data_IF_268072929156
#
_entry.id   IF_268072929156
#
_cell.length_a   1.000
_cell.length_b   1.000
_cell.length_c   1.000
_cell.angle_alpha   90.00
_cell.angle_beta   90.00
_cell.angle_gamma   90.00
#
_symmetry.space_group_name_H-M   'P 1'
#
loop_
_entity.id
_entity.type
_entity.pdbx_description
1 polymer ?
#
# COMPACT_ATOMS: atom_id res chain seq x y z
N UNK A 1 -15.03 -30.26 -8.66
CA UNK A 1 -13.97 -29.79 -7.80
C UNK A 1 -13.14 -28.72 -8.17
N UNK A 2 -13.25 -27.51 -7.80
CA UNK A 2 -12.11 -26.64 -8.09
C UNK A 2 -10.58 -26.36 -8.48
N UNK A 3 -10.16 -26.97 -9.17
CA UNK A 3 -8.36 -26.89 -9.17
C UNK A 3 -8.00 -26.02 -7.80
N UNK A 4 -7.37 -26.62 -6.94
CA UNK A 4 -6.20 -26.07 -6.16
C UNK A 4 -4.83 -25.19 -7.67
N UNK A 5 -5.37 -24.27 -7.89
CA UNK A 5 -3.98 -23.61 -8.56
C UNK A 5 -2.82 -23.52 -7.76
N UNK A 6 -1.88 -24.19 -8.39
CA UNK A 6 -1.06 -24.39 -7.24
C UNK A 6 -0.04 -22.80 -7.52
N UNK A 7 -0.13 -22.27 -5.89
CA UNK A 7 0.01 -21.45 -5.86
C UNK A 7 1.66 -20.87 -5.78
N UNK A 8 2.42 -21.76 -6.51
CA UNK A 8 3.71 -21.26 -6.84
C UNK A 8 4.33 -20.82 -8.23
N UNK A 9 3.26 -20.40 -9.01
CA UNK A 9 3.23 -19.23 -9.82
C UNK A 9 2.37 -18.16 -9.67
N UNK A 10 2.71 -17.19 -8.74
CA UNK A 10 2.67 -15.51 -8.57
C UNK A 10 2.36 -14.97 -10.03
N UNK A 11 1.41 -14.93 -10.08
CA UNK A 11 1.08 -14.44 -11.84
C UNK A 11 1.99 -12.80 -11.95
N UNK A 12 2.38 -13.03 -12.29
CA UNK A 12 3.37 -11.84 -12.64
C UNK A 12 2.06 -10.56 -13.67
N UNK A 13 1.05 -10.53 -13.56
CA UNK A 13 0.33 -9.65 -14.53
C UNK A 13 -1.20 -8.98 -13.29
N UNK A 14 -0.80 -10.17 -12.00
CA UNK A 14 -1.39 -9.81 -10.38
C UNK A 14 -0.38 -8.32 -9.63
N UNK A 15 0.59 -8.79 -10.27
CA UNK A 15 1.55 -8.10 -9.42
C UNK A 15 1.54 -6.64 -10.20
N UNK A 16 1.58 -6.55 -11.55
CA UNK A 16 1.80 -5.40 -12.29
C UNK A 16 -0.27 -4.56 -12.16
N UNK A 17 -0.88 -5.67 -12.16
CA UNK A 17 -2.03 -5.33 -11.65
C UNK A 17 -2.48 -4.34 -10.17
N UNK A 18 -1.43 -4.82 -9.27
CA UNK A 18 -1.65 -3.96 -7.61
C UNK A 18 -0.36 -3.13 -8.10
N UNK A 19 0.55 -2.91 -8.81
CA UNK A 19 1.34 -2.11 -8.67
C UNK A 19 0.24 -0.63 -9.79
N UNK A 20 -0.10 -0.77 -10.96
CA UNK A 20 -1.09 0.36 -11.49
C UNK A 20 -2.45 0.83 -10.54
N UNK A 21 -2.89 -0.31 -9.02
CA UNK A 21 -4.22 0.24 -8.33
C UNK A 21 -2.87 0.84 -7.75
N UNK A 22 -1.89 0.88 -7.04
CA UNK A 22 -0.93 1.64 -6.03
C UNK A 22 -0.94 3.26 -6.61
N UNK A 23 -1.10 3.15 -8.21
CA UNK A 23 -0.49 4.26 -8.54
C UNK A 23 -2.14 5.02 -9.16
N UNK A 24 -3.05 4.46 -9.33
CA UNK A 24 -4.15 4.83 -9.69
C UNK A 24 -5.16 5.01 -8.40
N UNK A 25 -4.58 4.77 -7.39
CA UNK A 25 -5.47 5.30 -6.27
C UNK A 25 -4.68 6.57 -5.95
N UNK A 26 -3.09 6.92 -5.61
CA UNK A 26 -2.66 8.01 -5.25
C UNK A 26 -3.23 9.21 -5.88
N UNK A 27 -3.48 8.73 -7.47
CA UNK A 27 -3.89 9.59 -8.19
C UNK A 27 -5.23 10.12 -8.00
N UNK A 28 -6.16 9.06 -7.97
CA UNK A 28 -7.33 9.69 -7.10
C UNK A 28 -7.13 10.20 -5.59
N UNK A 29 -7.02 9.68 -4.57
CA UNK A 29 -6.16 10.48 -3.55
C UNK A 29 -6.25 12.19 -3.44
N UNK A 30 -5.52 12.46 -4.23
CA UNK A 30 -5.07 13.93 -5.14
C UNK A 30 -6.18 14.40 -5.32
N UNK A 31 -6.72 13.93 -6.06
CA UNK A 31 -8.17 14.78 -6.49
C UNK A 31 -9.16 14.85 -5.99
N UNK A 32 -9.18 14.03 -4.90
CA UNK A 32 -10.11 13.74 -3.91
C UNK A 32 -10.20 15.06 -2.97
N UNK A 33 -8.64 14.91 -2.13
CA UNK A 33 -8.28 15.98 -1.63
C UNK A 33 -8.62 17.12 -2.14
N UNK A 34 -7.90 17.72 -3.56
CA UNK A 34 -8.45 19.30 -4.05
C UNK A 34 -9.73 19.19 -3.96
N UNK A 35 -10.75 18.48 -4.35
CA UNK A 35 -12.39 18.77 -4.38
C UNK A 35 -12.72 18.45 -3.20
N UNK A 36 -11.83 18.83 -1.79
CA UNK A 36 -12.22 19.28 -0.07
C UNK A 36 -13.06 17.39 0.46
N UNK A 37 -12.89 16.52 -0.30
CA UNK A 37 -13.24 15.14 0.00
C UNK A 37 -12.73 14.00 1.01
N UNK A 38 -11.47 15.06 1.70
CA UNK A 38 -10.35 14.86 2.56
C UNK A 38 -10.56 13.66 3.42
N UNK A 39 -11.73 12.94 3.58
CA UNK A 39 -11.85 11.55 4.07
C UNK A 39 -11.60 10.55 3.43
N UNK A 40 -12.00 10.48 1.91
CA UNK A 40 -12.24 9.82 1.03
C UNK A 40 -10.91 9.86 0.28
N UNK A 41 -10.10 10.71 0.08
CA UNK A 41 -8.79 10.93 -0.13
C UNK A 41 -8.04 9.90 0.97
N UNK A 42 -8.11 9.88 2.02
CA UNK A 42 -7.38 9.20 3.01
C UNK A 42 -7.72 8.13 2.79
N UNK A 43 -8.59 7.41 2.63
CA UNK A 43 -9.05 6.06 2.21
C UNK A 43 -8.31 5.69 0.63
N UNK A 44 -8.45 6.74 -0.32
CA UNK A 44 -7.58 6.26 -1.45
C UNK A 44 -5.99 6.04 -0.90
N UNK A 45 -5.24 6.94 -0.10
CA UNK A 45 -3.72 6.74 -0.22
C UNK A 45 -3.53 5.70 1.05
N UNK A 46 -4.79 5.19 1.96
CA UNK A 46 -4.74 3.56 2.49
C UNK A 46 -4.71 2.48 1.36
N UNK A 47 -5.64 2.66 0.16
CA UNK A 47 -5.44 1.17 -0.74
C UNK A 47 -4.80 1.49 -0.77
N UNK A 48 -3.87 2.46 -1.40
CA UNK A 48 -3.07 2.28 -2.49
C UNK A 48 -1.38 1.84 -1.67
N UNK A 49 -1.55 2.13 -0.21
CA UNK A 49 -0.50 0.98 0.59
C UNK A 49 -0.93 -0.18 0.88
N UNK A 50 -2.09 -0.68 1.04
CA UNK A 50 -2.15 -1.98 0.56
C UNK A 50 -1.91 -2.96 -0.44
N UNK A 51 -2.33 -2.22 -1.69
CA UNK A 51 -1.84 -2.68 -2.93
C UNK A 51 -0.31 -2.98 -3.10
N UNK A 52 0.30 -1.68 -2.61
CA UNK A 52 1.74 -1.82 -2.63
C UNK A 52 2.49 -3.36 -1.29
N UNK A 53 1.75 -3.40 -0.16
CA UNK A 53 2.31 -4.39 0.44
C UNK A 53 1.92 -6.06 0.04
N UNK A 54 0.63 -5.54 -0.60
CA UNK A 54 0.40 -7.05 -1.44
C UNK A 54 1.19 -6.86 -2.70
N UNK A 55 2.02 -6.81 -3.40
CA UNK A 55 2.54 -6.74 -4.38
C UNK A 55 3.87 -6.88 -3.59
N UNK A 56 4.48 -6.47 -2.63
CA UNK A 56 5.78 -6.48 -1.96
C UNK A 56 5.67 -8.12 -1.28
N UNK A 57 4.48 -8.52 -0.58
CA UNK A 57 4.47 -9.72 -0.21
C UNK A 57 4.54 -10.89 -0.90
N UNK A 58 4.19 -10.87 -2.25
CA UNK A 58 4.06 -11.70 -3.77
C UNK A 58 5.51 -11.93 -4.33
N UNK A 59 6.63 -10.59 -4.22
CA UNK A 59 7.60 -10.42 -4.92
C UNK A 59 8.20 -11.16 -3.75
N UNK A 60 8.45 -11.20 -2.30
CA UNK A 60 9.27 -11.24 -1.64
C UNK A 60 8.48 -12.84 -1.02
N UNK A 61 7.60 -13.19 -1.49
CA UNK A 61 7.07 -14.48 -0.62
C UNK A 61 7.83 -15.62 0.05
N UNK A 62 9.11 -16.29 -1.37
CA UNK A 62 9.45 -17.30 -0.85
C UNK A 62 10.62 -16.71 0.09
N UNK A 63 11.41 -15.66 -0.10
CA UNK A 63 12.09 -14.97 0.92
C UNK A 63 11.44 -14.27 2.43
N UNK A 64 10.19 -14.46 2.82
CA UNK A 64 9.35 -14.32 4.26
C UNK A 64 9.12 -15.91 4.38
N UNK A 65 8.74 -16.58 3.37
CA UNK A 65 8.61 -18.44 4.14
C UNK A 65 9.40 -18.69 4.76
N UNK A 66 10.74 -18.68 4.02
CA UNK A 66 12.00 -18.98 4.54
C UNK A 66 12.70 -17.85 6.06
N UNK A 67 12.28 -16.86 6.17
CA UNK A 67 12.22 -16.56 7.48
C UNK A 67 11.48 -16.79 8.07
N UNK A 68 10.13 -17.27 8.32
CA UNK A 68 9.30 -17.17 9.58
C UNK A 68 9.10 -18.15 9.80
N UNK A 69 9.53 -18.34 11.60
CA UNK A 69 9.58 -19.81 12.11
C UNK A 69 8.73 -20.46 12.67
N UNK A 70 7.45 -19.75 12.32
CA UNK A 70 6.13 -19.84 12.98
C UNK A 70 5.55 -20.65 12.24
N UNK A 71 4.70 -21.96 11.58
CA UNK A 71 4.60 -22.48 10.81
C UNK A 71 2.76 -22.55 10.56
N UNK A 72 2.34 -21.93 11.70
CA UNK A 72 1.15 -21.64 11.50
C UNK A 72 0.61 -19.99 10.69
N UNK A 73 2.21 -19.36 11.24
CA UNK A 73 2.19 -17.89 10.37
C UNK A 73 2.70 -17.97 9.43
N UNK A 74 3.74 -19.28 8.55
CA UNK A 74 4.34 -19.54 7.16
C UNK A 74 3.00 -19.63 6.75
N UNK A 75 1.97 -20.83 6.99
CA UNK A 75 0.56 -20.94 6.06
C UNK A 75 -0.39 -20.04 5.99
N UNK A 76 -0.47 -19.11 7.50
CA UNK A 76 -1.48 -17.96 6.68
C UNK A 76 -1.00 -17.34 5.78
N UNK A 77 0.90 -16.69 5.53
CA UNK A 77 1.52 -16.11 4.75
C UNK A 77 0.87 -16.38 3.37
N UNK A 78 1.40 -17.77 3.23
CA UNK A 78 1.37 -18.10 2.21
C UNK A 78 -0.40 -18.20 1.73
N UNK A 79 -1.36 -18.55 1.66
CA UNK A 79 -2.53 -18.48 1.55
C UNK A 79 -3.32 -17.28 1.65
N UNK A 80 -2.93 -16.10 2.65
CA UNK A 80 -3.53 -15.09 2.96
C UNK A 80 -2.83 -13.53 2.53
N UNK A 81 -1.44 -13.58 2.59
CA UNK A 81 -0.66 -12.48 3.15
C UNK A 81 -0.65 -11.67 1.49
N UNK A 82 -0.97 -12.15 0.79
CA UNK A 82 -1.00 -11.47 -0.98
C UNK A 82 -2.26 -10.53 -0.60
N UNK A 83 -2.76 -10.36 0.21
CA UNK A 83 -4.54 -10.09 0.26
C UNK A 83 -4.27 -8.76 1.17
N UNK A 84 -2.80 -8.32 1.64
CA UNK A 84 -2.59 -7.55 2.73
C UNK A 84 -4.26 -6.86 3.65
N UNK A 85 -4.38 -7.72 4.32
CA UNK A 85 -5.83 -7.40 5.39
C UNK A 85 -5.69 -6.48 6.27
N UNK A 86 -6.19 -5.59 6.35
CA UNK A 86 -6.00 -4.20 7.46
C UNK A 86 -5.50 -4.66 8.74
N UNK A 87 -6.30 -5.75 9.49
CA UNK A 87 -5.65 -6.34 10.98
C UNK A 87 -4.47 -6.44 10.54
N UNK A 88 -3.47 -7.20 9.33
CA UNK A 88 -2.93 -8.02 9.57
C UNK A 88 -1.28 -6.77 9.23
N UNK A 89 -1.89 -6.14 8.33
CA UNK A 89 -0.94 -4.93 7.38
C UNK A 89 0.11 -4.81 8.42
N UNK A 90 -0.08 -4.62 9.52
CA UNK A 90 1.26 -3.77 10.82
C UNK A 90 2.03 -5.08 10.90
N UNK A 91 1.84 -6.30 11.09
CA UNK A 91 2.40 -7.94 10.88
C UNK A 91 3.27 -7.74 9.73
N UNK A 92 2.76 -7.73 8.73
CA UNK A 92 3.24 -7.51 7.37
C UNK A 92 4.14 -6.71 7.01
N UNK A 93 4.35 -5.60 8.00
CA UNK A 93 5.35 -4.54 7.60
C UNK A 93 6.39 -5.58 8.27
N UNK A 94 6.42 -5.92 9.44
CA UNK A 94 7.50 -6.20 10.72
C UNK A 94 8.34 -7.56 9.73
N UNK A 95 7.06 -8.03 8.88
CA UNK A 95 7.82 -9.32 8.35
C UNK A 95 9.14 -8.94 7.48
N UNK A 96 8.37 -8.06 6.39
CA UNK A 96 9.04 -7.55 5.52
C UNK A 96 10.23 -6.56 6.16
N UNK A 97 10.24 -6.03 7.12
CA UNK A 97 11.57 -5.49 8.02
C UNK A 97 12.57 -6.73 8.04
N UNK A 98 12.16 -7.34 8.79
CA UNK A 98 12.75 -8.86 8.81
C UNK A 98 13.80 -9.10 7.57
N UNK A 99 13.38 -8.79 6.47
CA UNK A 99 13.98 -9.08 5.07
C UNK A 99 14.69 -8.02 4.25
N UNK A 100 14.77 -6.68 5.35
CA UNK A 100 15.71 -5.37 5.09
C UNK A 100 14.44 -4.58 4.08
N UNK A 101 13.19 -4.85 4.33
CA UNK A 101 12.03 -3.66 3.72
C UNK A 101 11.54 -3.48 4.87
N UNK A 102 11.86 -2.27 5.08
CA UNK A 102 11.27 -1.47 5.95
C UNK A 102 10.05 -0.30 5.87
N UNK A 103 9.02 -0.70 6.17
CA UNK A 103 7.89 0.09 5.29
C UNK A 103 6.72 0.21 6.90
N UNK A 104 7.60 0.30 8.03
CA UNK A 104 6.74 0.34 9.40
C UNK A 104 5.88 1.77 9.44
N UNK A 105 6.93 3.31 9.46
CA UNK A 105 6.54 4.33 9.56
C UNK A 105 5.21 4.68 8.05
N UNK A 106 5.62 4.35 7.07
CA UNK A 106 4.42 4.39 5.70
C UNK A 106 3.17 3.69 6.19
N UNK A 107 2.99 2.17 6.90
CA UNK A 107 1.87 2.06 7.20
C UNK A 107 1.52 2.03 8.61
N UNK A 108 2.16 3.06 9.59
CA UNK A 108 1.72 3.53 10.89
C UNK A 108 0.75 5.00 10.14
N UNK A 109 1.77 5.81 9.40
CA UNK A 109 0.33 6.43 8.57
C UNK A 109 -0.48 6.32 7.83
N UNK A 110 -0.57 5.29 7.14
CA UNK A 110 -1.30 4.89 6.34
C UNK A 110 -2.58 4.08 7.35
N UNK A 111 -2.38 3.67 8.23
CA UNK A 111 -3.37 3.24 9.50
C UNK A 111 -3.73 4.62 10.34
N UNK A 112 -3.10 5.44 10.22
CA UNK A 112 -4.02 6.66 11.00
C UNK A 112 -4.44 7.16 10.01
N UNK A 113 -4.42 7.57 8.28
CA UNK A 113 -5.06 7.51 7.73
C UNK A 113 -6.79 7.11 7.48
N UNK A 114 -6.91 6.01 7.72
CA UNK A 114 -7.87 4.69 7.83
C UNK A 114 -8.91 5.12 8.65
N UNK A 115 -8.23 5.10 10.21
CA UNK A 115 -9.52 5.86 11.33
C UNK A 115 -9.73 6.94 10.68
N UNK A 116 -9.07 8.08 10.06
CA UNK A 116 -9.86 9.01 9.76
C UNK A 116 -10.59 9.00 8.89
N UNK A 117 -10.50 7.91 7.59
CA UNK A 117 -11.93 7.71 6.53
C UNK A 117 -12.87 7.68 7.44
N UNK A 118 -12.83 6.56 8.56
CA UNK A 118 -13.99 6.07 9.11
C UNK A 118 -14.49 6.84 10.23
N UNK A 119 -13.40 7.79 11.09
CA UNK A 119 -14.27 8.52 11.96
C UNK A 119 -13.95 9.61 12.28
N UNK A 120 -13.39 10.87 11.06
CA UNK A 120 -12.97 12.01 11.12
C UNK A 120 -11.88 12.56 12.14
N UNK A 121 -12.48 13.04 12.53
CA UNK A 121 -11.57 14.17 13.89
C UNK A 121 -12.10 13.59 15.07
N UNK A 122 -12.55 12.60 15.72
CA UNK A 122 -13.06 12.13 16.86
C UNK A 122 -12.33 11.36 17.04
N UNK A 123 -11.75 12.30 18.51
CA UNK A 123 -10.10 11.72 19.33
C UNK A 123 -10.54 10.16 20.06
N UNK A 124 -11.38 9.76 20.22
CA UNK A 124 -11.37 8.71 20.16
C UNK A 124 -10.90 7.37 19.18
N UNK A 125 -10.95 7.82 18.03
CA UNK A 125 -10.67 7.25 16.98
C UNK A 125 -9.96 7.41 15.87
N UNK A 126 -9.43 8.73 16.13
CA UNK A 126 -8.43 9.26 15.04
C UNK A 126 -7.86 10.56 15.55
N UNK A 127 -6.39 9.69 15.50
CA UNK A 127 -5.22 10.95 16.12
C UNK A 127 -5.52 12.03 15.61
N UNK A 128 -5.75 12.68 14.47
CA UNK A 128 -6.12 13.90 13.85
C UNK A 128 -6.94 14.74 14.26
N UNK A 129 -6.25 15.84 14.81
CA UNK A 129 -7.23 17.34 15.59
C UNK A 129 -8.05 18.20 14.16
N UNK A 130 -6.75 18.21 12.94
CA UNK A 130 -7.25 19.18 12.10
C UNK A 130 -7.04 18.86 10.57
N UNK A 131 -7.36 18.79 9.57
CA UNK A 131 -7.03 19.12 8.64
C UNK A 131 -5.51 19.16 7.73
N UNK A 132 -4.60 19.89 8.60
CA UNK A 132 -3.39 20.41 8.38
C UNK A 132 -2.59 18.55 8.94
N UNK A 133 -2.69 18.22 9.82
CA UNK A 133 -2.15 16.60 10.00
C UNK A 133 -2.98 15.52 9.04
N UNK A 134 -3.94 15.93 8.89
CA UNK A 134 -4.41 14.78 7.78
C UNK A 134 -3.27 14.79 6.32
N UNK A 135 -3.21 16.27 6.05
CA UNK A 135 -2.36 16.67 5.04
C UNK A 135 -1.23 15.90 4.59
N UNK A 136 -0.80 16.65 6.01
CA UNK A 136 0.79 16.06 6.30
C UNK A 136 1.35 14.73 6.22
N UNK A 137 0.60 14.33 6.36
CA UNK A 137 0.35 12.28 6.72
C UNK A 137 0.19 11.88 5.41
N UNK A 138 -0.86 12.41 4.74
CA UNK A 138 -0.97 12.05 3.54
C UNK A 138 -0.33 12.28 2.45
N UNK A 139 0.73 13.72 2.66
CA UNK A 139 1.74 13.98 1.73
C UNK A 139 2.54 12.96 1.77
N UNK A 140 3.22 12.74 2.55
CA UNK A 140 3.85 12.06 3.39
C UNK A 140 3.93 10.37 2.60
N UNK A 141 2.89 9.85 2.47
CA UNK A 141 2.34 9.20 2.13
C UNK A 141 2.63 8.86 0.90
N UNK A 142 1.95 9.93 0.02
CA UNK A 142 2.04 9.96 -1.67
C UNK A 142 3.77 9.92 -2.21
N UNK A 143 4.19 10.83 -1.37
CA UNK A 143 5.73 11.02 -1.44
C UNK A 143 6.46 9.83 -1.47
N UNK A 144 6.49 9.13 0.18
CA UNK A 144 7.34 7.92 0.39
C UNK A 144 6.91 6.72 -0.93
N UNK A 145 5.73 6.39 -1.18
CA UNK A 145 5.32 5.68 -2.12
C UNK A 145 6.16 6.17 -4.01
N UNK A 146 5.94 7.27 -3.98
CA UNK A 146 6.70 7.70 -5.13
C UNK A 146 8.02 7.44 -5.60
N UNK A 147 8.70 8.02 -4.49
CA UNK A 147 10.26 7.48 -4.37
C UNK A 147 10.74 6.35 -4.28
N UNK A 148 9.86 5.01 -3.78
CA UNK A 148 9.80 3.83 -3.66
C UNK A 148 9.57 2.79 -4.82
N UNK A 149 8.59 3.10 -5.47
CA UNK A 149 7.74 2.06 -6.55
C UNK A 149 8.41 2.08 -7.44
N UNK A 150 9.16 2.73 -8.18
CA UNK A 150 9.94 2.15 -9.74
C UNK A 150 11.03 1.54 -9.03
N UNK A 151 11.68 2.08 -8.02
CA UNK A 151 12.96 0.79 -7.06
C UNK A 151 12.38 -0.37 -7.23
N UNK A 152 11.78 -0.70 -6.52
CA UNK A 152 10.85 -1.88 -5.84
C UNK A 152 10.36 -2.55 -6.80
N UNK A 153 9.61 -2.37 -7.80
CA UNK A 153 9.18 -2.66 -8.73
C UNK A 153 9.53 -2.62 -10.15
N UNK A 154 10.58 -2.43 -10.76
CA UNK A 154 11.38 -2.60 -11.99
C UNK A 154 11.50 -3.36 -12.80
N UNK A 155 11.10 -4.81 -12.58
CA UNK A 155 10.84 -6.06 -13.12
C UNK A 155 9.45 -6.36 -13.98
N UNK A 156 8.68 -5.29 -12.77
CA UNK A 156 7.20 -4.99 -13.18
C UNK A 156 6.96 -3.66 -13.70
N UNK A 157 7.98 -3.60 -14.58
CA UNK A 157 7.67 -2.08 -14.87
C UNK A 157 7.29 -1.64 -16.14
N UNK A 158 6.33 -1.29 -16.81
CA UNK A 158 5.85 -1.49 -18.34
C UNK A 158 5.24 -0.44 -18.51
N UNK A 159 5.01 0.17 -19.71
CA UNK A 159 4.61 1.40 -20.52
C UNK A 159 3.78 1.83 -19.92
N UNK A 160 2.61 1.24 -19.45
CA UNK A 160 1.34 1.49 -19.08
C UNK A 160 1.31 2.39 -18.10
N UNK A 161 2.69 1.41 -17.10
CA UNK A 161 2.52 1.59 -15.48
C UNK A 161 3.68 2.90 -15.04
N UNK A 162 4.70 3.37 -16.90
CA UNK A 162 5.25 4.38 -16.54
C UNK A 162 4.47 6.03 -16.81
N UNK A 163 3.34 5.54 -17.97
CA UNK A 163 3.13 6.53 -17.96
C UNK A 163 1.63 7.21 -17.10
N UNK A 164 1.16 6.29 -16.24
CA UNK A 164 0.40 6.58 -15.44
C UNK A 164 1.34 6.95 -13.98
N UNK A 165 2.52 6.50 -13.81
CA UNK A 165 3.37 7.16 -12.90
C UNK A 165 3.50 8.39 -13.38
N UNK A 166 3.98 8.72 -14.35
CA UNK A 166 4.03 10.72 -14.87
C UNK A 166 3.03 10.93 -14.58
N UNK A 167 2.05 10.74 -14.45
CA UNK A 167 0.92 11.37 -14.52
C UNK A 167 0.68 11.72 -13.17
N UNK A 168 1.10 10.41 -11.76
CA UNK A 168 0.74 10.60 -10.56
C UNK A 168 1.94 12.12 -10.19
N UNK A 169 3.10 11.89 -10.54
CA UNK A 169 4.43 12.74 -10.80
C UNK A 169 3.63 14.09 -10.68
N UNK A 170 3.15 14.45 -11.78
CA UNK A 170 2.50 15.75 -12.24
C UNK A 170 1.47 16.17 -10.93
N UNK A 171 0.32 15.04 -11.19
CA UNK A 171 -0.63 15.33 -10.12
C UNK A 171 -0.03 16.15 -8.99
N UNK A 172 1.07 15.05 -8.09
CA UNK A 172 1.23 15.77 -6.51
C UNK A 172 2.36 16.92 -6.64
N UNK A 173 2.76 17.21 -8.13
CA UNK A 173 3.55 18.86 -8.21
C UNK A 173 2.64 19.98 -8.57
N UNK A 174 1.73 19.44 -8.74
CA UNK A 174 0.34 20.81 -8.91
C UNK A 174 -0.46 21.01 -8.02
N UNK A 175 -1.02 19.89 -7.19
CA UNK A 175 -2.03 19.94 -6.69
C UNK A 175 -1.76 19.71 -5.55
N UNK A 176 -1.20 19.13 -4.49
CA UNK A 176 -0.94 18.77 -3.34
C UNK A 176 0.18 19.33 -2.64
#
# INVERSE_FOLDING_TARGET
MMMEKDLTSVDESYIKARVLEVIVDLILSIELWNRGLTRNSAGKAFNAVKALISALVLINMQKLIETVKDEKERKWLSKKGYSAPTHSIYGLSLQLKSIGIDVSDLINRALNLHDYQYNGFDPDFSRYRNKAEVKYDLEYVIDTVINILPKLFKDFWGKETEDLYKTLVKERETKV
#
